data_IF_497136018372
#
_entry.id   IF_497136018372
#
_cell.length_a   1.000
_cell.length_b   1.000
_cell.length_c   1.000
_cell.angle_alpha   90.00
_cell.angle_beta   90.00
_cell.angle_gamma   90.00
#
_symmetry.space_group_name_H-M   'P 1'
#
loop_
_entity.id
_entity.type
_entity.pdbx_description
1 polymer ?
#
# COMPACT_ATOMS: atom_id res chain seq x y z
N UNK A 1 -6.47 -4.04 -17.31
CA UNK A 1 -7.92 -2.93 -16.65
C UNK A 1 -8.83 -3.19 -15.81
N UNK A 2 -9.39 -4.52 -16.27
CA UNK A 2 -10.66 -4.48 -15.38
C UNK A 2 -10.34 -5.10 -14.06
N UNK A 3 -9.31 -6.23 -13.66
CA UNK A 3 -8.99 -6.59 -12.09
C UNK A 3 -8.41 -5.38 -11.26
N UNK A 4 -7.31 -4.80 -11.87
CA UNK A 4 -7.32 -3.18 -10.89
C UNK A 4 -8.27 -2.76 -10.37
N UNK A 5 -9.25 -2.21 -11.47
CA UNK A 5 -10.28 -1.29 -11.47
C UNK A 5 -10.99 -2.20 -10.22
N UNK A 6 -11.14 -3.37 -10.49
CA UNK A 6 -12.53 -3.73 -9.18
C UNK A 6 -12.05 -3.84 -8.05
N UNK A 7 -10.43 -4.44 -8.24
CA UNK A 7 -9.56 -4.77 -6.62
C UNK A 7 -9.18 -2.70 -5.98
N UNK A 8 -9.68 -2.05 -6.55
CA UNK A 8 -9.60 -0.31 -6.07
C UNK A 8 -10.75 -0.24 -5.33
N UNK A 9 -12.02 -0.76 -6.23
CA UNK A 9 -13.25 -0.13 -6.10
C UNK A 9 -13.91 -0.96 -4.67
N UNK A 10 -13.39 -2.24 -4.54
CA UNK A 10 -13.47 -2.93 -3.43
C UNK A 10 -13.00 -2.58 -2.24
N UNK A 11 -11.44 -2.83 -2.35
CA UNK A 11 -10.96 -2.23 -1.33
C UNK A 11 -11.23 -0.42 -0.95
N UNK A 12 -11.52 0.40 -2.21
CA UNK A 12 -12.03 1.61 -1.56
C UNK A 12 -13.18 1.63 -0.65
N UNK A 13 -14.64 0.98 -1.05
CA UNK A 13 -15.49 0.84 -0.28
C UNK A 13 -15.10 0.22 1.07
N UNK A 14 -14.53 -1.00 1.29
CA UNK A 14 -13.93 -1.30 2.46
C UNK A 14 -12.91 -0.27 3.42
N UNK A 15 -12.19 0.84 2.58
CA UNK A 15 -11.56 1.33 3.42
C UNK A 15 -12.54 2.88 3.82
N UNK A 16 -13.69 3.40 3.38
CA UNK A 16 -14.33 4.29 3.47
C UNK A 16 -15.42 3.93 4.48
N UNK A 17 -15.76 2.22 4.25
CA UNK A 17 -16.59 1.32 5.32
C UNK A 17 -15.45 1.49 7.08
N UNK A 18 -14.64 0.79 6.98
CA UNK A 18 -13.37 1.33 8.07
C UNK A 18 -13.38 2.06 8.48
N UNK A 19 -13.08 3.38 7.30
CA UNK A 19 -12.73 4.66 8.03
C UNK A 19 -14.09 5.17 8.64
N UNK A 20 -15.17 5.10 8.39
CA UNK A 20 -16.57 5.85 9.09
C UNK A 20 -16.67 4.75 10.15
N UNK A 21 -16.62 3.81 10.29
CA UNK A 21 -17.08 2.44 11.62
C UNK A 21 -15.64 2.68 12.38
N UNK A 22 -14.51 3.04 12.50
CA UNK A 22 -13.33 3.13 13.01
C UNK A 22 -13.50 3.53 14.65
N UNK A 23 -14.43 4.43 14.90
CA UNK A 23 -14.95 4.75 16.58
C UNK A 23 -15.70 4.15 17.15
N UNK A 24 -16.71 3.39 16.18
CA UNK A 24 -18.05 2.47 16.83
C UNK A 24 -17.13 1.15 16.93
N UNK A 25 -16.28 0.64 16.39
CA UNK A 25 -15.45 -0.40 16.17
C UNK A 25 -14.79 -0.53 17.42
N UNK A 26 -14.11 0.85 17.71
CA UNK A 26 -13.12 0.69 18.85
C UNK A 26 -13.78 0.67 20.40
N UNK A 27 -14.70 1.52 20.51
CA UNK A 27 -16.00 1.44 21.87
C UNK A 27 -16.05 -0.09 22.30
N UNK A 28 -16.35 -0.87 21.28
CA UNK A 28 -16.80 -2.46 21.40
C UNK A 28 -15.33 -3.13 21.97
N UNK A 29 -14.43 -2.94 21.91
CA UNK A 29 -13.01 -3.17 22.50
C UNK A 29 -12.07 -2.46 23.32
N UNK A 30 -12.36 -1.66 23.55
CA UNK A 30 -11.70 -0.47 24.91
C UNK A 30 -12.85 0.77 25.05
N UNK A 31 -12.59 0.46 26.40
CA UNK A 31 -13.25 1.75 27.10
C UNK A 31 -12.41 3.07 27.71
N UNK A 32 -10.66 2.91 27.50
CA UNK A 32 -10.29 4.24 27.63
C UNK A 32 -9.75 5.02 26.84
N UNK A 33 -9.92 6.24 26.74
CA UNK A 33 -10.27 7.28 25.56
C UNK A 33 -8.97 7.49 24.83
N UNK A 34 -7.68 6.84 25.36
CA UNK A 34 -6.67 7.23 25.03
C UNK A 34 -5.75 6.01 24.05
N UNK A 35 -6.45 4.91 24.16
CA UNK A 35 -6.36 3.91 23.38
C UNK A 35 -7.37 4.07 22.09
N UNK A 36 -8.48 4.54 22.44
CA UNK A 36 -9.17 4.42 21.48
C UNK A 36 -8.86 5.83 20.52
N UNK A 37 -8.21 6.64 20.91
CA UNK A 37 -7.51 8.12 19.78
C UNK A 37 -6.62 7.24 19.04
N UNK A 38 -5.57 6.83 19.90
CA UNK A 38 -4.60 6.43 18.87
C UNK A 38 -5.11 5.13 17.84
N UNK A 39 -6.25 4.22 18.09
CA UNK A 39 -6.28 3.27 17.82
C UNK A 39 -7.97 3.50 16.28
N UNK A 40 -8.16 4.58 16.33
CA UNK A 40 -8.80 5.33 15.72
C UNK A 40 -8.19 6.04 14.30
N UNK A 41 -6.99 6.71 14.95
CA UNK A 41 -6.10 7.47 14.38
C UNK A 41 -5.84 6.09 13.01
N UNK A 42 -4.66 5.12 13.83
CA UNK A 42 -4.69 3.69 13.47
C UNK A 42 -5.60 3.56 12.05
N UNK A 43 -6.85 3.14 12.26
CA UNK A 43 -7.75 2.38 11.35
C UNK A 43 -7.66 3.50 10.17
N UNK A 44 -7.91 4.80 10.64
CA UNK A 44 -7.98 5.79 9.37
C UNK A 44 -6.62 6.07 8.61
N UNK A 45 -5.56 6.18 9.28
CA UNK A 45 -4.42 5.38 7.98
C UNK A 45 -4.19 4.69 7.83
N UNK A 46 -4.94 3.39 8.17
CA UNK A 46 -4.34 2.03 7.40
C UNK A 46 -5.34 2.11 6.23
N UNK A 47 -6.81 2.48 6.31
CA UNK A 47 -8.24 2.83 5.27
C UNK A 47 -7.77 3.65 4.20
N UNK A 48 -6.75 4.96 4.60
CA UNK A 48 -6.38 5.19 3.29
C UNK A 48 -4.95 4.73 2.66
N UNK A 49 -4.51 3.86 2.95
CA UNK A 49 -3.08 2.82 2.63
C UNK A 49 -4.09 1.97 1.70
N UNK A 50 -5.04 1.51 2.58
CA UNK A 50 -5.28 0.05 1.51
C UNK A 50 -5.72 0.31 -0.13
N UNK A 51 -5.95 1.30 -0.70
CA UNK A 51 -6.08 1.41 -1.94
C UNK A 51 -5.11 1.75 -3.00
N UNK A 52 -4.05 2.04 -2.40
CA UNK A 52 -2.48 1.80 -2.44
C UNK A 52 -1.96 0.42 -2.58
N UNK A 53 -2.02 -0.07 -1.51
CA UNK A 53 -1.63 -1.54 -1.36
C UNK A 53 -2.16 -2.68 -2.36
N UNK A 54 -3.71 -2.24 -2.91
CA UNK A 54 -4.24 -3.21 -3.46
C UNK A 54 -3.81 -2.56 -5.03
N UNK A 55 -3.59 -1.41 -5.41
CA UNK A 55 -2.88 -1.69 -7.05
C UNK A 55 -1.60 -2.06 -7.07
N UNK A 56 -0.61 -1.81 -6.09
CA UNK A 56 0.95 -2.48 -6.20
C UNK A 56 0.29 -3.74 -6.23
N UNK A 57 -0.36 -4.24 -5.02
CA UNK A 57 -0.49 -5.72 -5.14
C UNK A 57 -0.94 -6.55 -6.61
N UNK A 58 -1.67 -5.90 -7.00
CA UNK A 58 -2.43 -6.18 -8.05
C UNK A 58 -1.81 -5.76 -9.54
N UNK A 59 -0.59 -4.78 -9.35
CA UNK A 59 0.60 -4.93 -10.86
C UNK A 59 1.47 -5.60 -10.55
N UNK A 60 1.45 -6.04 -9.11
CA UNK A 60 2.88 -7.67 -8.72
C UNK A 60 2.54 -8.45 -9.01
N UNK A 61 0.98 -8.85 -9.07
CA UNK A 61 0.88 -10.23 -9.65
C UNK A 61 0.54 -10.37 -10.64
N UNK A 62 -0.20 -8.92 -11.66
CA UNK A 62 -0.24 -9.36 -13.38
C UNK A 62 1.30 -9.75 -13.80
N UNK A 63 2.36 -9.25 -12.99
CA UNK A 63 3.96 -9.28 -13.49
C UNK A 63 4.02 -10.09 -13.45
N UNK A 64 3.53 -11.25 -12.19
CA UNK A 64 3.91 -12.84 -11.99
C UNK A 64 3.52 -13.30 -12.74
N UNK A 65 2.12 -13.11 -13.80
CA UNK A 65 1.24 -13.95 -14.52
C UNK A 65 1.75 -13.58 -16.06
N UNK A 66 2.76 -12.67 -15.89
CA UNK A 66 3.99 -12.30 -17.01
C UNK A 66 5.01 -13.52 -17.24
N UNK A 67 5.03 -14.25 -16.11
CA UNK A 67 6.23 -15.42 -16.22
C UNK A 67 7.54 -14.15 -14.97
N UNK A 68 7.05 -12.65 -15.03
CA UNK A 68 8.13 -12.16 -13.96
C UNK A 68 7.88 -11.72 -12.88
N UNK A 69 8.28 -12.98 -11.99
CA UNK A 69 8.26 -12.62 -10.57
C UNK A 69 9.32 -11.80 -9.55
N UNK A 70 10.17 -11.53 -10.66
CA UNK A 70 11.06 -10.63 -9.55
C UNK A 70 11.00 -9.34 -9.34
N UNK A 71 9.99 -8.50 -10.65
CA UNK A 71 9.33 -6.91 -9.91
C UNK A 71 8.74 -7.09 -8.88
N UNK A 72 8.12 -8.20 -8.52
CA UNK A 72 7.15 -8.47 -7.52
C UNK A 72 8.36 -8.36 -5.92
N UNK A 73 9.28 -9.18 -6.07
CA UNK A 73 10.20 -9.13 -4.61
C UNK A 73 10.43 -8.00 -4.44
N UNK A 74 11.37 -7.39 -5.53
CA UNK A 74 11.88 -5.78 -5.82
C UNK A 74 10.94 -4.83 -5.34
N UNK A 75 9.53 -4.87 -5.79
CA UNK A 75 8.41 -4.00 -5.03
C UNK A 75 8.25 -4.13 -3.37
N UNK A 76 8.25 -5.07 -3.24
CA UNK A 76 8.03 -5.31 -1.76
C UNK A 76 8.79 -4.95 -0.97
N UNK A 77 10.30 -5.39 -1.35
CA UNK A 77 11.55 -5.17 -0.50
C UNK A 77 11.53 -3.59 -0.60
N UNK A 78 11.37 -2.73 -1.42
CA UNK A 78 11.76 -1.32 -2.03
C UNK A 78 10.81 -0.95 -0.92
N UNK A 79 9.38 -1.55 -0.62
CA UNK A 79 8.75 -0.91 0.79
C UNK A 79 8.70 -1.30 1.66
N UNK A 80 9.07 -2.33 2.26
CA UNK A 80 9.35 -3.08 4.02
C UNK A 80 11.22 -2.66 4.03
N UNK A 81 12.18 -2.47 3.15
CA UNK A 81 13.27 -2.49 3.68
C UNK A 81 14.05 -1.30 3.53
N UNK A 82 13.89 -0.22 2.53
CA UNK A 82 14.21 0.59 1.79
C UNK A 82 13.46 2.13 2.14
N UNK A 83 12.37 1.58 2.45
CA UNK A 83 11.40 2.75 2.74
C UNK A 83 10.44 2.80 4.24
N UNK A 84 9.59 2.12 4.60
CA UNK A 84 9.39 1.85 5.81
C UNK A 84 10.51 1.65 7.05
N UNK A 85 11.20 0.60 6.99
CA UNK A 85 12.03 0.16 7.64
C UNK A 85 13.30 1.66 8.33
N UNK A 86 13.70 2.01 6.98
CA UNK A 86 14.41 3.72 7.60
C UNK A 86 13.65 4.63 8.30
N UNK A 87 12.31 4.91 7.67
CA UNK A 87 11.73 5.57 7.97
C UNK A 87 11.12 5.69 9.36
N UNK A 88 10.59 4.32 9.52
CA UNK A 88 10.76 3.90 11.24
C UNK A 88 11.88 4.34 12.15
N UNK A 89 12.64 3.65 11.87
CA UNK A 89 14.12 3.76 12.81
C UNK A 89 14.19 5.21 13.49
N UNK A 90 14.27 5.83 11.46
CA UNK A 90 14.11 7.47 11.87
C UNK A 90 13.59 8.08 12.55
N UNK A 91 12.09 8.18 12.84
CA UNK A 91 11.03 8.64 13.04
C UNK A 91 11.07 8.41 15.26
N UNK A 92 11.55 6.94 15.00
CA UNK A 92 11.20 6.19 16.48
C UNK A 92 12.34 6.51 16.89
N UNK A 93 13.55 6.25 16.34
CA UNK A 93 15.07 6.63 17.25
C UNK A 93 15.44 8.25 17.46
N UNK A 94 15.44 8.82 16.24
CA UNK A 94 16.31 10.34 16.08
C UNK A 94 15.48 11.25 16.45
N UNK A 95 14.29 11.10 16.34
CA UNK A 95 13.49 12.22 16.54
C UNK A 95 12.43 11.91 17.68
N UNK A 96 12.51 10.93 18.02
CA UNK A 96 11.59 10.44 19.49
C UNK A 96 10.49 10.85 19.62
N UNK A 97 9.46 10.50 18.29
CA UNK A 97 8.46 10.77 18.12
C UNK A 97 7.11 10.10 18.01
N UNK A 98 6.04 10.42 18.73
CA UNK A 98 5.26 9.21 18.92
C UNK A 98 4.95 8.09 18.02
N UNK A 99 4.37 6.96 18.22
CA UNK A 99 3.84 5.66 17.56
C UNK A 99 3.28 6.32 16.19
N UNK A 100 3.08 7.65 16.37
CA UNK A 100 2.15 8.10 15.44
C UNK A 100 2.86 8.48 13.67
N UNK A 101 4.18 8.73 13.91
CA UNK A 101 4.76 8.94 12.80
C UNK A 101 5.50 7.81 11.91
N UNK A 102 5.32 6.24 12.86
CA UNK A 102 5.91 5.27 12.08
C UNK A 102 4.44 5.03 11.17
N UNK A 103 3.36 5.36 11.42
CA UNK A 103 2.38 5.30 10.60
C UNK A 103 2.47 6.24 8.92
N UNK A 104 3.23 7.31 9.07
CA UNK A 104 3.29 8.14 8.04
C UNK A 104 4.11 7.09 7.13
N UNK A 105 5.14 6.65 7.96
CA UNK A 105 6.24 6.14 6.94
C UNK A 105 6.00 5.19 6.48
N UNK A 106 4.51 4.42 6.90
CA UNK A 106 4.56 3.25 6.12
C UNK A 106 3.12 3.71 5.12
N UNK A 107 2.46 4.92 4.85
CA UNK A 107 1.52 5.81 4.03
C UNK A 107 2.68 6.04 2.88
N UNK A 108 3.68 6.58 3.56
CA UNK A 108 4.80 7.42 2.04
C UNK A 108 5.71 6.02 1.62
N UNK A 109 5.71 4.37 2.27
CA UNK A 109 6.38 3.69 1.73
C UNK A 109 4.98 3.20 0.82
N UNK A 110 4.00 2.76 1.12
CA UNK A 110 3.15 2.36 0.10
C UNK A 110 2.60 3.33 -1.08
N UNK A 111 2.96 4.66 -0.92
CA UNK A 111 2.53 5.38 -2.21
C UNK A 111 3.69 5.19 -2.83
N UNK A 112 5.14 4.95 -2.44
CA UNK A 112 6.37 4.48 -3.54
C UNK A 112 6.42 3.76 -4.21
N UNK A 113 6.04 2.69 -2.94
CA UNK A 113 5.78 1.58 -3.68
C UNK A 113 4.62 1.30 -4.70
N UNK A 114 3.91 1.62 -4.75
CA UNK A 114 3.03 1.55 -5.59
C UNK A 114 3.31 2.30 -6.92
N UNK A 115 3.83 3.60 -6.86
CA UNK A 115 4.62 4.40 -7.91
C UNK A 115 5.28 3.56 -9.01
N UNK A 116 6.29 2.59 -8.01
CA UNK A 116 7.37 2.14 -8.91
C UNK A 116 6.67 0.45 -9.53
N UNK A 117 5.56 0.23 -9.08
CA UNK A 117 4.62 -1.21 -9.55
C UNK A 117 3.93 -0.84 -10.23
N UNK A 118 2.93 0.68 -10.50
CA UNK A 118 2.44 0.77 -11.87
C UNK A 118 3.13 0.79 -13.04
N UNK A 119 4.51 1.83 -12.78
CA UNK A 119 5.19 2.45 -13.67
C UNK A 119 6.06 0.99 -14.16
N UNK A 120 6.79 0.44 -13.48
CA UNK A 120 7.17 -1.17 -14.00
C UNK A 120 5.96 -2.16 -14.86
N UNK A 121 5.38 -2.05 -14.40
CA UNK A 121 3.70 -2.81 -15.05
C UNK A 121 3.70 -2.02 -16.67
N UNK A 122 3.36 -0.23 -16.55
CA UNK A 122 3.32 0.37 -17.57
C UNK A 122 4.50 -0.50 -18.67
N UNK A 123 5.92 0.02 -18.16
CA UNK A 123 7.05 -0.81 -18.83
C UNK A 123 6.82 -1.96 -19.35
N UNK A 124 6.42 -3.07 -18.79
CA UNK A 124 6.16 -4.19 -19.18
C UNK A 124 5.44 -4.67 -20.27
N UNK A 125 4.17 -4.18 -20.00
CA UNK A 125 3.45 -4.36 -21.13
C UNK A 125 3.30 -3.21 -21.97
N UNK A 126 4.06 -2.35 -22.30
CA UNK A 126 4.35 -1.20 -23.51
C UNK A 126 5.60 -2.60 -24.51
N UNK A 127 6.55 -2.96 -23.40
CA UNK A 127 7.47 -3.89 -24.25
C UNK A 127 7.21 -5.31 -25.14
N UNK A 128 6.23 -5.74 -24.09
CA UNK A 128 5.92 -6.87 -24.80
C UNK A 128 4.49 -6.34 -25.84
N UNK A 129 3.97 -5.40 -26.15
CA UNK A 129 3.04 -5.24 -27.38
C UNK A 129 4.30 -4.64 -28.37
N UNK A 130 5.38 -3.80 -28.26
CA UNK A 130 6.50 -3.46 -28.76
C UNK A 130 7.10 -4.73 -29.79
N UNK A 131 7.18 -5.81 -29.04
CA UNK A 131 7.95 -7.45 -29.84
C UNK A 131 6.37 -8.02 -30.56
N UNK A 132 4.89 -8.08 -30.18
CA UNK A 132 4.59 -8.77 -30.87
C UNK A 132 3.97 -7.31 -32.11
N UNK A 133 4.24 -7.06 -32.35
CA UNK A 133 3.52 -5.60 -33.33
C UNK A 133 4.78 -5.68 -34.62
N UNK A 134 6.28 -6.70 -34.25
CA UNK A 134 7.32 -6.48 -35.15
C UNK A 134 6.97 -7.76 -36.27
N UNK A 135 6.58 -7.24 -37.07
CA UNK A 135 6.50 -8.54 -37.99
C UNK A 135 8.11 -9.00 -38.38
N UNK A 136 8.15 -10.93 -38.35
CA UNK A 136 9.32 -11.70 -39.10
C UNK A 136 9.18 -11.01 -40.79
#
# INVERSE_FOLDING_TARGET
>A
KYGISRAVIITLTGAITLFVLAPAIIHVFSSDPVIQKITVFYIRCISFIYPFIAIGMSSGRILQGMGKGLPFLVITSIRILLVSAPLAFYFSTILGKPVQYVWYSMMISSIVATSVAVIWLVRTIKLHFKIQIKPK
#
